data_IF_725312039691
#
_entry.id   IF_725312039691
#
_cell.length_a   1.000
_cell.length_b   1.000
_cell.length_c   1.000
_cell.angle_alpha   90.00
_cell.angle_beta   90.00
_cell.angle_gamma   90.00
#
_symmetry.space_group_name_H-M   'P 1'
#
loop_
_entity.id
_entity.type
_entity.pdbx_description
1 polymer ?
#
# COMPACT_ATOMS: atom_id res chain seq x y z
N UNK A 1 0.05 30.32 -15.34
CA UNK A 1 0.87 30.54 -14.81
C UNK A 1 1.50 30.74 -13.59
N UNK A 2 2.54 29.96 -13.40
CA UNK A 2 3.02 30.05 -11.90
C UNK A 2 4.50 29.65 -11.97
N UNK A 3 5.11 31.32 -11.78
CA UNK A 3 6.87 31.11 -12.02
C UNK A 3 6.93 29.85 -10.21
N UNK A 4 8.12 29.46 -10.52
CA UNK A 4 8.03 28.57 -9.11
C UNK A 4 9.03 29.60 -8.43
N UNK A 5 9.08 30.39 -7.41
CA UNK A 5 9.85 30.63 -6.44
C UNK A 5 11.12 29.90 -5.65
N UNK A 6 12.40 29.82 -6.00
CA UNK A 6 13.39 28.97 -5.09
C UNK A 6 13.51 29.55 -4.01
N UNK A 7 12.93 30.50 -3.22
CA UNK A 7 13.35 31.04 -1.77
C UNK A 7 12.72 30.38 -1.39
N UNK A 8 11.51 29.67 -1.25
CA UNK A 8 10.66 28.72 -0.30
C UNK A 8 11.33 28.12 0.13
N UNK A 9 12.08 26.90 -0.76
CA UNK A 9 12.61 25.94 -0.13
C UNK A 9 13.72 25.54 0.80
N UNK A 10 14.40 26.73 1.04
CA UNK A 10 15.52 27.04 1.94
C UNK A 10 14.90 27.62 3.41
N UNK A 11 13.99 28.02 3.33
CA UNK A 11 13.41 28.45 4.72
C UNK A 11 13.06 27.47 5.78
N UNK A 12 12.58 25.78 4.98
CA UNK A 12 12.26 25.23 6.17
C UNK A 12 13.01 24.22 6.47
N UNK A 13 14.69 24.34 6.39
CA UNK A 13 15.61 23.83 7.11
C UNK A 13 16.07 24.05 8.18
N UNK A 14 15.89 25.04 8.16
CA UNK A 14 16.44 25.91 9.38
C UNK A 14 15.51 26.54 10.70
N UNK A 15 14.84 25.75 11.22
CA UNK A 15 13.85 25.97 12.32
C UNK A 15 13.73 25.21 13.53
N UNK A 16 14.88 25.19 14.12
CA UNK A 16 15.63 24.70 15.18
C UNK A 16 14.59 24.75 16.77
N UNK A 17 12.71 25.05 16.33
CA UNK A 17 12.56 25.64 17.37
C UNK A 17 11.08 23.98 17.47
N UNK A 18 11.13 23.32 16.57
CA UNK A 18 9.46 22.19 16.69
C UNK A 18 10.23 21.10 17.32
N UNK A 19 12.13 20.26 17.23
CA UNK A 19 12.09 18.78 17.34
C UNK A 19 11.94 19.52 19.55
N UNK A 20 12.61 20.27 19.68
CA UNK A 20 12.11 20.63 21.73
C UNK A 20 11.11 20.38 21.80
N UNK A 21 9.68 21.15 21.20
CA UNK A 21 8.31 20.94 21.53
C UNK A 21 7.94 19.32 21.54
N UNK A 22 8.05 18.51 20.64
CA UNK A 22 8.06 17.30 20.25
C UNK A 22 8.87 16.39 21.08
N UNK A 23 9.69 16.33 21.91
CA UNK A 23 10.31 16.22 22.49
C UNK A 23 9.94 16.08 24.12
N UNK A 24 9.63 17.20 24.40
CA UNK A 24 8.62 17.44 25.83
C UNK A 24 7.27 16.95 26.42
N UNK A 25 6.63 16.56 25.07
CA UNK A 25 5.57 16.00 24.93
C UNK A 25 5.42 13.96 24.94
N UNK A 26 6.51 13.68 24.10
CA UNK A 26 5.86 12.41 23.64
C UNK A 26 7.32 11.58 24.17
N UNK A 27 8.58 11.93 25.14
CA UNK A 27 9.38 11.40 25.93
C UNK A 27 10.37 10.93 24.78
N UNK A 28 11.36 10.29 25.19
CA UNK A 28 12.70 9.61 24.65
C UNK A 28 11.97 8.05 24.50
N UNK A 29 11.15 7.41 23.47
CA UNK A 29 11.20 6.51 23.57
C UNK A 29 11.58 6.35 21.70
N UNK A 30 12.59 5.03 21.24
CA UNK A 30 12.77 5.06 20.41
C UNK A 30 11.64 4.22 19.60
N UNK A 31 11.62 4.74 18.71
CA UNK A 31 10.72 4.51 17.38
C UNK A 31 11.07 3.27 17.21
N UNK A 32 11.31 2.36 17.47
CA UNK A 32 11.16 0.87 17.30
C UNK A 32 9.92 0.77 16.51
N UNK A 33 10.33 0.66 14.87
CA UNK A 33 9.67 0.32 13.97
C UNK A 33 8.68 -1.41 14.06
N UNK A 34 7.36 -1.32 14.57
CA UNK A 34 6.43 -2.31 14.56
C UNK A 34 6.63 -3.57 14.33
N UNK A 35 7.38 -4.37 15.22
CA UNK A 35 7.65 -6.09 14.83
C UNK A 35 6.71 -6.47 13.83
N UNK A 36 6.49 -6.89 12.89
CA UNK A 36 5.54 -7.58 11.85
C UNK A 36 5.25 -9.00 12.81
N UNK A 37 3.91 -9.66 12.73
CA UNK A 37 3.91 -10.60 13.16
C UNK A 37 4.12 -11.75 12.57
N UNK A 38 5.00 -12.98 12.72
CA UNK A 38 5.87 -13.74 12.27
C UNK A 38 4.73 -14.29 11.14
N UNK A 39 4.75 -14.41 9.97
CA UNK A 39 3.98 -14.83 9.04
C UNK A 39 3.81 -16.11 9.44
N UNK A 40 2.59 -16.81 9.96
CA UNK A 40 1.88 -18.18 9.71
C UNK A 40 2.06 -18.97 8.81
N UNK A 41 3.42 -20.03 8.79
CA UNK A 41 3.53 -20.80 7.52
C UNK A 41 2.00 -21.44 6.94
N UNK A 42 1.36 -21.02 6.08
CA UNK A 42 0.31 -21.52 5.53
C UNK A 42 1.23 -22.78 4.66
N UNK A 43 0.76 -23.91 4.32
CA UNK A 43 0.64 -25.05 3.66
C UNK A 43 0.76 -24.72 2.08
N UNK A 44 2.07 -25.35 1.22
CA UNK A 44 2.15 -25.11 -0.23
C UNK A 44 0.60 -25.59 -0.78
N UNK A 45 -0.17 -25.24 -1.03
CA UNK A 45 -1.41 -25.37 -2.03
C UNK A 45 -0.77 -26.37 -3.62
N UNK A 46 -1.06 -27.30 -3.40
CA UNK A 46 -0.92 -27.57 -4.75
C UNK A 46 -1.88 -26.61 -5.96
N UNK A 47 -1.66 -26.67 -6.79
CA UNK A 47 -2.54 -26.29 -8.66
C UNK A 47 -3.65 -26.54 -8.65
N UNK A 48 -4.95 -25.62 -8.16
CA UNK A 48 -6.06 -25.30 -8.49
C UNK A 48 -5.96 -23.68 -7.98
N UNK A 49 -7.03 -23.89 -8.79
CA UNK A 49 -7.21 -21.84 -8.72
C UNK A 49 -7.72 -21.29 -7.51
N UNK A 50 -6.90 -20.41 -7.15
CA UNK A 50 -6.73 -20.03 -5.55
C UNK A 50 -7.88 -19.66 -5.62
N UNK A 51 -8.76 -19.83 -4.70
CA UNK A 51 -9.42 -19.30 -4.31
C UNK A 51 -9.65 -18.41 -3.04
N UNK A 52 -9.73 -16.87 -3.25
CA UNK A 52 -9.49 -16.06 -2.28
C UNK A 52 -10.43 -15.63 -1.72
N UNK A 53 -10.88 -15.58 -0.56
CA UNK A 53 -11.64 -15.76 0.57
C UNK A 53 -11.62 -14.44 1.38
N UNK A 54 -12.18 -13.57 1.95
CA UNK A 54 -12.35 -12.79 3.26
C UNK A 54 -12.38 -13.33 4.32
N UNK A 55 -11.16 -13.57 5.10
CA UNK A 55 -11.60 -14.51 6.72
C UNK A 55 -13.13 -14.06 7.35
N UNK A 56 -13.33 -14.60 8.42
CA UNK A 56 -14.03 -13.92 9.13
C UNK A 56 -13.33 -12.78 10.13
N UNK A 57 -14.17 -11.85 10.39
CA UNK A 57 -14.16 -10.29 11.17
C UNK A 57 -13.10 -11.06 12.76
N UNK A 58 -13.63 -11.69 13.24
CA UNK A 58 -13.14 -12.65 14.62
C UNK A 58 -11.08 -12.74 14.48
N UNK A 59 -11.34 -13.63 12.99
CA UNK A 59 -9.39 -13.94 12.59
C UNK A 59 -8.66 -12.67 11.93
N UNK A 60 -9.52 -11.58 11.50
CA UNK A 60 -8.69 -10.05 10.39
C UNK A 60 -8.54 -9.70 12.24
N UNK A 61 -9.44 -9.79 12.92
CA UNK A 61 -8.41 -8.91 14.39
C UNK A 61 -7.06 -9.57 15.16
N UNK A 62 -7.21 -10.53 14.56
CA UNK A 62 -6.16 -11.33 15.07
C UNK A 62 -5.34 -11.44 14.49
N UNK A 63 -4.85 -11.51 13.03
CA UNK A 63 -4.20 -11.58 12.36
C UNK A 63 -3.57 -10.05 11.83
N UNK A 64 -4.08 -9.38 11.80
CA UNK A 64 -4.01 -7.86 10.89
C UNK A 64 -3.32 -7.25 12.34
N UNK A 65 -2.17 -6.35 12.06
CA UNK A 65 -2.44 -5.11 12.94
C UNK A 65 -3.08 -4.17 13.02
N UNK A 66 -3.17 -3.27 13.95
CA UNK A 66 -4.01 -2.63 14.07
C UNK A 66 -4.46 -1.22 13.31
N UNK A 67 -2.96 -0.46 12.86
CA UNK A 67 -2.74 -0.04 11.60
C UNK A 67 -3.75 -0.94 10.21
N UNK A 68 -2.81 -2.33 10.01
CA UNK A 68 -3.80 -2.95 8.94
C UNK A 68 -5.08 -2.92 8.71
N UNK A 69 -6.05 -3.52 9.92
CA UNK A 69 -6.95 -3.63 10.02
C UNK A 69 -7.95 -1.93 9.90
N UNK A 70 -7.48 -1.22 10.76
CA UNK A 70 -8.17 0.18 10.62
C UNK A 70 -7.95 0.74 9.03
N UNK A 71 -6.97 0.36 8.28
CA UNK A 71 -6.92 0.74 6.93
C UNK A 71 -8.15 -0.05 5.92
N UNK A 72 -7.63 -1.26 5.99
CA UNK A 72 -8.37 -2.15 5.67
C UNK A 72 -10.00 -2.32 5.75
N UNK A 73 -10.09 -2.55 6.86
CA UNK A 73 -11.87 -2.74 7.08
C UNK A 73 -12.48 -1.66 7.67
N UNK A 74 -11.64 -0.39 8.45
CA UNK A 74 -12.00 0.95 8.59
C UNK A 74 -12.15 2.51 7.73
N UNK A 75 -11.71 1.69 6.53
CA UNK A 75 -11.43 3.07 5.44
C UNK A 75 -9.81 3.96 5.87
N UNK A 76 -9.02 3.89 6.65
CA UNK A 76 -8.43 4.30 7.32
C UNK A 76 -6.80 5.05 6.37
N UNK A 77 -6.26 5.66 6.55
CA UNK A 77 -5.24 6.03 6.08
C UNK A 77 -3.96 6.01 6.64
N UNK A 78 -2.95 5.30 6.47
CA UNK A 78 -1.45 5.51 6.90
C UNK A 78 -1.24 6.78 6.39
N UNK A 79 -0.03 7.17 7.66
CA UNK A 79 0.94 8.49 7.22
C UNK A 79 1.91 9.06 5.57
N UNK A 80 1.89 9.95 4.94
CA UNK A 80 2.76 9.51 3.78
C UNK A 80 4.10 9.60 4.59
N UNK A 81 5.22 9.02 3.52
CA UNK A 81 6.24 8.46 4.03
C UNK A 81 7.40 8.24 4.99
N UNK A 82 5.79 7.38 5.53
CA UNK A 82 5.71 6.67 7.05
C UNK A 82 5.37 5.07 6.77
N UNK A 83 5.44 4.85 5.56
CA UNK A 83 5.00 3.35 5.49
C UNK A 83 5.42 2.57 4.55
N UNK A 84 5.65 1.32 4.65
CA UNK A 84 6.55 0.33 4.61
C UNK A 84 7.08 0.15 2.88
N UNK A 85 6.20 0.94 1.98
CA UNK A 85 6.38 0.30 0.62
C UNK A 85 6.24 1.49 -0.12
N UNK A 86 6.53 2.79 0.29
CA UNK A 86 6.29 3.93 -0.58
C UNK A 86 7.27 3.77 -1.40
N UNK A 87 8.72 3.94 -1.07
CA UNK A 87 10.05 3.53 -1.49
C UNK A 87 10.64 2.61 -1.81
N UNK A 88 9.89 1.34 -2.09
CA UNK A 88 10.54 -0.10 -2.00
C UNK A 88 10.82 0.17 -3.26
N UNK A 89 11.75 -0.74 -3.70
CA UNK A 89 12.11 -0.46 -4.78
C UNK A 89 12.51 -2.18 -5.47
N UNK A 90 12.04 -3.12 -4.98
CA UNK A 90 12.47 -4.82 -5.01
C UNK A 90 11.65 -5.00 -6.26
N UNK A 91 12.06 -6.59 -7.08
CA UNK A 91 11.25 -6.60 -7.67
C UNK A 91 10.29 -7.49 -6.99
N UNK A 92 9.18 -7.67 -7.48
CA UNK A 92 7.98 -8.59 -6.98
C UNK A 92 6.94 -7.96 -7.00
N UNK A 93 5.38 -8.86 -6.56
CA UNK A 93 4.44 -8.45 -6.65
C UNK A 93 3.52 -7.86 -5.07
N UNK A 94 2.70 -7.20 -5.62
CA UNK A 94 1.64 -6.72 -4.05
C UNK A 94 0.49 -6.93 -3.61
N UNK A 95 0.16 -8.16 -2.88
CA UNK A 95 -1.14 -8.83 -2.81
C UNK A 95 -1.96 -7.98 -1.49
N UNK A 96 -3.37 -8.63 -1.70
CA UNK A 96 -4.13 -8.15 -0.37
C UNK A 96 -3.16 -8.73 0.97
N UNK A 97 -3.14 -7.81 1.68
CA UNK A 97 -2.92 -8.51 2.94
C UNK A 97 -3.99 -9.39 4.02
N UNK A 98 -5.31 -8.92 3.32
CA UNK A 98 -6.07 -9.64 3.88
C UNK A 98 -6.28 -11.27 3.23
N UNK A 99 -6.94 -11.14 2.09
CA UNK A 99 -6.87 -12.69 1.22
C UNK A 99 -6.04 -12.81 0.31
N UNK A 100 -4.76 -12.33 0.25
CA UNK A 100 -3.78 -12.64 -0.78
C UNK A 100 -3.95 -12.70 -2.32
N UNK A 101 -5.05 -12.29 -2.66
CA UNK A 101 -5.18 -11.65 -3.78
C UNK A 101 -4.28 -10.98 -4.32
N UNK A 102 -3.63 -11.02 -5.78
CA UNK A 102 -2.45 -10.19 -6.46
C UNK A 102 -2.95 -9.37 -7.08
N UNK A 103 -2.48 -7.98 -6.63
CA UNK A 103 -2.93 -7.06 -6.57
C UNK A 103 -2.29 -5.61 -8.07
N UNK A 104 -1.03 -6.20 -7.61
CA UNK A 104 -0.28 -5.13 -8.15
C UNK A 104 1.46 -4.89 -8.11
N UNK A 105 2.14 -4.91 -9.33
CA UNK A 105 3.85 -5.14 -9.60
C UNK A 105 4.36 -4.13 -9.49
N UNK A 106 5.73 -4.66 -8.83
CA UNK A 106 6.86 -3.34 -8.72
C UNK A 106 7.19 -3.13 -10.26
N UNK A 107 6.95 -3.40 -11.27
CA UNK A 107 7.07 -3.01 -12.59
C UNK A 107 6.22 -1.89 -13.35
N UNK A 108 4.98 -1.88 -12.41
CA UNK A 108 3.98 -0.44 -12.89
C UNK A 108 4.22 0.36 -11.82
N UNK A 109 5.04 -0.01 -10.67
CA UNK A 109 5.54 0.79 -9.45
C UNK A 109 6.01 2.23 -10.03
N UNK A 110 5.82 3.77 -9.25
CA UNK A 110 6.20 4.48 -9.92
C UNK A 110 6.45 5.87 -8.61
N UNK A 111 7.98 6.30 -8.90
CA UNK A 111 7.68 7.25 -7.49
C UNK A 111 7.10 8.39 -7.82
N UNK A 112 5.79 8.96 -7.42
CA UNK A 112 4.61 9.84 -7.64
C UNK A 112 4.98 10.79 -6.53
N UNK A 113 6.14 11.03 -5.81
CA UNK A 113 6.03 11.83 -4.52
C UNK A 113 5.14 12.54 -3.84
N UNK A 114 3.96 11.48 -3.79
CA UNK A 114 2.74 11.85 -2.53
C UNK A 114 2.90 10.64 -1.46
N UNK A 115 3.99 10.48 -1.05
CA UNK A 115 3.89 9.44 -0.01
C UNK A 115 3.90 8.06 0.35
N UNK A 116 3.18 7.71 -0.84
CA UNK A 116 2.49 6.07 -0.81
C UNK A 116 3.21 5.18 -1.68
N UNK A 117 2.81 4.31 -1.73
CA UNK A 117 3.03 3.02 -2.93
C UNK A 117 2.25 3.86 -4.44
N UNK A 118 2.40 3.96 -5.61
CA UNK A 118 1.83 4.09 -6.65
C UNK A 118 2.15 3.50 -7.50
N UNK A 119 1.13 3.29 -8.11
CA UNK A 119 1.12 2.51 -9.50
C UNK A 119 0.04 2.92 -10.92
N UNK A 120 0.21 2.35 -11.89
CA UNK A 120 -0.23 3.12 -13.56
C UNK A 120 -1.26 1.88 -13.42
N UNK A 121 -0.90 1.00 -12.83
CA UNK A 121 -2.63 -0.46 -13.39
C UNK A 121 -2.21 -1.69 -12.28
N UNK A 122 -3.26 -2.27 -12.19
CA UNK A 122 -3.39 -3.74 -11.36
C UNK A 122 -2.59 -4.26 -12.45
N UNK A 123 -1.92 -5.19 -11.78
CA UNK A 123 -1.79 -6.83 -12.23
C UNK A 123 -3.31 -7.56 -13.24
N UNK A 124 -4.05 -7.82 -12.48
CA UNK A 124 -5.15 -8.30 -12.80
C UNK A 124 -6.97 -7.05 -12.50
N UNK A 125 -6.97 -6.34 -14.05
CA UNK A 125 -8.12 -5.60 -13.52
C UNK A 125 -9.52 -5.84 -12.84
N UNK A 126 -9.59 -7.36 -12.86
CA UNK A 126 -10.61 -8.05 -12.13
C UNK A 126 -10.31 -8.17 -10.73
N UNK A 127 -9.18 -8.09 -10.04
CA UNK A 127 -9.13 -7.87 -8.89
C UNK A 127 -8.95 -6.67 -7.97
N UNK A 128 -9.49 -5.52 -8.35
CA UNK A 128 -9.72 -4.61 -8.05
C UNK A 128 -11.07 -4.00 -8.34
N UNK A 129 -12.15 -3.22 -7.28
CA UNK A 129 -13.04 -3.07 -7.67
C UNK A 129 -13.07 -1.31 -7.30
N UNK A 130 -14.13 -0.76 -7.71
CA UNK A 130 -14.39 1.15 -7.62
C UNK A 130 -15.36 1.51 -7.35
N UNK A 131 -15.38 2.49 -6.28
CA UNK A 131 -16.20 3.19 -5.50
C UNK A 131 -16.34 4.22 -5.94
N UNK A 132 -16.95 4.95 -5.98
CA UNK A 132 -17.33 6.53 -5.32
C UNK A 132 -17.05 7.16 -4.06
N UNK A 133 -16.15 7.52 -3.88
CA UNK A 133 -16.10 8.07 -2.10
C UNK A 133 -16.03 9.61 -2.28
N UNK A 134 -17.10 9.85 -1.54
CA UNK A 134 -17.56 11.27 -1.46
C UNK A 134 -17.67 12.19 0.21
N UNK A 135 -16.53 11.85 0.65
CA UNK A 135 -15.88 11.83 1.82
C UNK A 135 -15.14 13.20 1.69
N UNK A 136 -14.74 13.62 2.90
CA UNK A 136 -13.87 14.91 3.20
C UNK A 136 -14.36 16.26 1.62
N UNK A 137 -15.60 16.44 1.58
CA UNK A 137 -16.31 17.29 1.00
C UNK A 137 -15.57 17.18 -1.04
N UNK A 138 -14.94 16.37 -0.85
CA UNK A 138 -14.24 15.90 -2.46
C UNK A 138 -14.84 14.37 -2.66
N UNK A 139 -15.36 14.30 -4.41
CA UNK A 139 -15.44 12.92 -4.93
C UNK A 139 -14.26 12.87 -5.20
N UNK A 140 -13.76 11.69 -4.46
CA UNK A 140 -12.53 10.48 -5.26
C UNK A 140 -12.93 9.11 -5.43
N UNK A 141 -12.33 8.48 -6.49
CA UNK A 141 -12.71 6.99 -6.90
C UNK A 141 -12.13 6.38 -5.71
N UNK A 142 -12.81 5.17 -4.83
CA UNK A 142 -11.83 4.64 -3.73
C UNK A 142 -11.64 3.12 -4.82
N UNK A 143 -10.27 2.68 -4.25
CA UNK A 143 -10.07 1.13 -4.76
C UNK A 143 -9.57 -0.07 -3.59
N UNK A 144 -10.46 -0.71 -3.59
CA UNK A 144 -11.16 -2.05 -2.74
C UNK A 144 -10.69 -3.64 -3.61
N UNK A 145 -9.93 -4.27 -2.86
CA UNK A 145 -9.59 -5.56 -3.20
C UNK A 145 -11.01 -6.47 -3.83
N UNK A 146 -11.30 -7.06 -4.67
CA UNK A 146 -12.35 -7.56 -5.15
C UNK A 146 -12.90 -8.81 -3.57
N UNK A 147 -11.90 -9.49 -3.50
CA UNK A 147 -12.18 -10.81 -2.47
C UNK A 147 -11.95 -10.37 -1.04
N UNK A 148 -10.71 -9.80 -0.90
CA UNK A 148 -10.88 -9.13 0.43
C UNK A 148 -11.95 -8.69 0.99
N UNK A 149 -12.33 -7.42 0.07
CA UNK A 149 -13.23 -6.45 0.20
C UNK A 149 -12.33 -5.58 1.35
N UNK A 150 -10.76 -5.34 0.99
CA UNK A 150 -10.21 -4.41 1.57
C UNK A 150 -9.78 -3.30 0.97
N UNK A 151 -10.04 -1.93 1.80
CA UNK A 151 -9.75 -0.48 1.10
C UNK A 151 -8.90 -0.53 1.19
N UNK A 152 -7.97 -0.58 -0.48
CA UNK A 152 -6.84 -0.04 -1.07
C UNK A 152 -6.16 1.46 -0.75
N UNK A 153 -6.81 2.09 -1.38
CA UNK A 153 -6.53 3.92 -1.38
C UNK A 153 -7.85 4.40 -2.46
N UNK A 154 -7.19 4.89 -3.46
CA UNK A 154 -7.62 5.87 -4.35
C UNK A 154 -7.04 5.76 -5.52
N UNK A 155 -7.57 6.01 -6.89
CA UNK A 155 -7.21 6.29 -8.24
C UNK A 155 -7.57 7.53 -8.60
N UNK A 156 -6.69 7.98 -9.22
CA UNK A 156 -6.55 9.55 -9.93
C UNK A 156 -6.07 9.41 -11.19
N UNK A 157 -6.45 10.48 -12.02
CA UNK A 157 -6.11 10.01 -13.35
C UNK A 157 -5.23 11.12 -14.00
N UNK A 158 -3.82 11.42 -13.03
CA UNK A 158 -2.60 12.30 -13.01
C UNK A 158 -1.53 11.47 -12.83
N UNK A 159 -1.80 10.06 -13.30
CA UNK A 159 -0.67 9.42 -13.85
C UNK A 159 0.52 9.06 -14.46
N UNK A 160 1.50 8.82 -15.41
CA UNK A 160 2.07 8.79 -16.02
C UNK A 160 1.45 8.06 -17.54
N UNK A 161 1.94 8.38 -18.75
CA UNK A 161 1.35 8.01 -19.56
C UNK A 161 2.20 5.73 -19.46
N UNK A 162 1.52 5.41 -20.29
CA UNK A 162 0.67 5.48 -21.62
C UNK A 162 -1.12 5.15 -20.51
N UNK A 163 -0.80 4.97 -19.14
CA UNK A 163 -2.53 5.08 -18.61
C UNK A 163 -2.76 6.01 -18.38
N UNK A 164 -2.45 6.70 -18.03
CA UNK A 164 -2.91 8.29 -17.66
C UNK A 164 -3.21 8.08 -15.68
N UNK A 165 -2.96 6.98 -15.36
CA UNK A 165 -3.72 6.79 -13.89
C UNK A 165 -2.46 6.65 -13.14
N UNK A 166 -3.16 7.03 -11.90
CA UNK A 166 -2.35 6.61 -10.51
C UNK A 166 -3.19 6.14 -9.25
N UNK A 167 -3.00 4.82 -9.14
CA UNK A 167 -3.08 4.16 -8.08
C UNK A 167 -2.43 4.28 -6.70
N UNK A 168 -2.75 5.24 -5.96
CA UNK A 168 -2.29 5.70 -4.71
C UNK A 168 -2.70 4.50 -3.48
N UNK A 169 -1.91 4.06 -2.77
CA UNK A 169 -2.44 2.51 -2.03
C UNK A 169 -1.68 2.44 -1.17
N UNK A 170 -2.25 2.59 0.14
CA UNK A 170 -1.79 2.07 1.44
C UNK A 170 -0.97 1.09 1.40
N UNK A 171 0.13 1.22 2.23
CA UNK A 171 1.15 -0.17 2.44
C UNK A 171 0.61 -0.80 3.05
N UNK A 172 -0.18 -0.46 4.25
CA UNK A 172 -0.94 -1.11 5.10
C UNK A 172 -1.84 -2.26 4.59
N UNK A 173 -2.11 -1.87 3.50
CA UNK A 173 -3.51 -2.67 3.11
C UNK A 173 -2.84 -3.89 1.61
N UNK A 174 -1.22 -3.80 2.19
CA UNK A 174 -0.62 -4.86 1.27
C UNK A 174 0.70 -5.67 1.46
N UNK A 175 0.94 -6.90 1.30
CA UNK A 175 1.73 -7.58 1.57
C UNK A 175 2.70 -7.76 0.52
N UNK A 176 4.11 -7.12 0.44
CA UNK A 176 5.29 -7.56 -0.76
C UNK A 176 5.47 -9.28 -0.98
N UNK A 177 5.80 -9.75 -1.58
CA UNK A 177 6.30 -10.68 -2.13
C UNK A 177 7.34 -10.48 -3.17
N UNK A 178 8.44 -10.73 -3.14
CA UNK A 178 9.76 -10.71 -3.71
C UNK A 178 9.88 -11.70 -4.96
N UNK A 179 10.33 -11.41 -5.91
CA UNK A 179 10.77 -12.21 -7.10
C UNK A 179 10.91 -13.36 -6.94
N UNK A 180 12.17 -13.59 -6.15
CA UNK A 180 12.42 -15.21 -6.22
C UNK A 180 11.57 -15.77 -4.97
N UNK A 181 10.74 -15.35 -4.51
CA UNK A 181 9.96 -16.48 -3.55
C UNK A 181 8.19 -16.55 -3.82
N UNK A 182 8.37 -15.56 -5.35
CA UNK A 182 6.73 -15.93 -6.00
C UNK A 182 6.68 -17.67 -5.54
N UNK A 183 7.42 -18.47 -7.24
CA UNK A 183 7.20 -19.77 -7.08
C UNK A 183 6.99 -20.15 -5.51
N UNK A 184 7.59 -19.95 -4.52
CA UNK A 184 7.46 -20.66 -3.26
C UNK A 184 6.26 -20.46 -2.54
N UNK A 185 5.83 -19.01 -2.46
CA UNK A 185 4.42 -18.36 -1.81
C UNK A 185 3.48 -19.05 -2.76
N UNK A 186 3.58 -19.63 -3.81
CA UNK A 186 2.58 -19.80 -4.71
C UNK A 186 1.91 -19.14 -5.75
N UNK A 187 2.83 -17.90 -6.51
CA UNK A 187 3.01 -17.10 -7.31
C UNK A 187 3.52 -17.07 -8.50
N UNK A 188 3.89 -18.43 -8.74
CA UNK A 188 5.08 -18.86 -9.87
C UNK A 188 4.61 -18.14 -11.14
N UNK A 189 2.74 -17.95 -11.44
CA UNK A 189 2.84 -17.35 -12.71
C UNK A 189 2.66 -16.25 -13.01
N UNK A 190 3.35 -15.42 -12.12
CA UNK A 190 3.71 -13.78 -11.73
C UNK A 190 4.85 -13.67 -11.92
N UNK A 191 5.84 -14.98 -12.30
CA UNK A 191 7.88 -14.41 -12.72
C UNK A 191 7.85 -13.80 -14.03
N UNK A 192 6.74 -14.31 -15.29
CA UNK A 192 6.65 -14.14 -16.55
C UNK A 192 6.75 -12.33 -16.53
N UNK A 193 6.35 -11.60 -15.38
CA UNK A 193 6.27 -10.16 -15.65
C UNK A 193 7.35 -9.69 -15.38
N UNK A 194 8.70 -10.45 -15.15
CA UNK A 194 10.10 -9.73 -14.91
C UNK A 194 11.12 -10.52 -15.95
N UNK A 195 10.22 -11.42 -16.71
CA UNK A 195 11.29 -11.95 -17.78
C UNK A 195 11.46 -10.62 -18.85
#
# INVERSE_FOLDING_TARGET
YYKKNPASYKRYRAGSGREGFLKSVWGERPLEAPEQPKATKKKPMSDKSKEYDKPAEAELRKELTPLQYAVTQEEGTEPPFRNEFWDNKEEGIYVDVVSGEPLFSSKDKYKSGTGWPSFTKPIERENVTERVDRKLMSTRTEVRSKHGDSHLGHVFEDGPAPTGMRYCINSASLRFIPKQDLAKEGYGEYLSLFE
#
